data_IF_174323730864
#
_entry.id   IF_174323730864
#
_cell.length_a   1.000
_cell.length_b   1.000
_cell.length_c   1.000
_cell.angle_alpha   90.00
_cell.angle_beta   90.00
_cell.angle_gamma   90.00
#
_symmetry.space_group_name_H-M   'P 1'
#
loop_
_entity.id
_entity.type
_entity.pdbx_description
1 polymer ?
#
# COMPACT_ATOMS: atom_id res chain seq x y z
N UNK A 1 -5.20 -4.06 20.69
CA UNK A 1 -6.11 -3.96 19.79
C UNK A 1 -4.63 -4.40 18.89
N UNK A 2 -5.29 -4.52 17.80
CA UNK A 2 -4.98 -5.22 16.54
C UNK A 2 -4.43 -4.34 16.23
N UNK A 3 -3.13 -4.74 15.65
CA UNK A 3 -2.20 -4.24 14.33
C UNK A 3 -3.28 -3.58 13.43
N UNK A 4 -3.63 -2.58 11.98
CA UNK A 4 -4.08 -2.54 11.19
C UNK A 4 -3.11 -2.08 10.20
N UNK A 5 -3.32 -2.96 9.50
CA UNK A 5 -2.36 -2.64 8.19
C UNK A 5 -3.39 -2.67 6.95
N UNK A 6 -2.80 -1.73 5.84
CA UNK A 6 -3.45 -1.21 4.47
C UNK A 6 -2.04 -1.88 3.35
N UNK A 7 -3.37 -2.33 2.62
CA UNK A 7 -2.63 -2.00 0.86
C UNK A 7 -3.12 -1.94 0.38
N UNK A 8 -2.50 -1.57 -0.98
CA UNK A 8 -2.60 -1.58 -2.17
C UNK A 8 -2.08 -2.82 -3.36
N UNK A 9 -2.31 -3.17 -4.22
CA UNK A 9 -1.57 -3.80 -5.28
C UNK A 9 -2.92 -4.74 -6.44
N UNK A 10 -2.95 -5.83 -6.82
CA UNK A 10 -2.78 -6.18 -7.87
C UNK A 10 -3.00 -7.50 -7.75
N UNK A 11 -3.66 -8.30 -7.97
CA UNK A 11 -4.72 -9.52 -8.29
C UNK A 11 -4.28 -10.16 -9.47
N UNK A 12 -3.32 -11.12 -9.91
CA UNK A 12 -3.76 -12.12 -11.09
C UNK A 12 -4.35 -13.48 -11.52
N UNK A 13 -5.11 -13.55 -12.32
CA UNK A 13 -5.91 -14.11 -12.41
C UNK A 13 -5.48 -15.20 -13.88
N UNK A 14 -5.51 -16.31 -14.11
CA UNK A 14 -5.73 -16.65 -16.11
C UNK A 14 -6.32 -16.64 -16.70
N UNK A 15 -6.00 -15.48 -17.90
CA UNK A 15 -7.42 -15.41 -18.96
C UNK A 15 -8.56 -16.53 -18.96
N UNK A 16 -7.89 -17.78 -19.10
CA UNK A 16 -9.18 -19.06 -19.51
C UNK A 16 -9.79 -19.00 -18.12
N UNK A 17 -8.90 -19.12 -16.76
CA UNK A 17 -10.53 -19.32 -15.74
C UNK A 17 -11.83 -18.32 -16.03
N UNK A 18 -10.74 -16.66 -15.98
CA UNK A 18 -11.62 -15.64 -16.32
C UNK A 18 -12.74 -16.15 -17.30
N UNK A 19 -12.40 -16.38 -18.43
CA UNK A 19 -13.15 -16.33 -19.13
C UNK A 19 -14.45 -17.53 -19.53
N UNK A 20 -14.41 -18.25 -18.50
CA UNK A 20 -14.88 -19.78 -18.31
C UNK A 20 -16.09 -19.28 -16.34
N UNK A 21 -15.19 -17.90 -16.05
CA UNK A 21 -16.11 -17.93 -14.72
C UNK A 21 -16.21 -16.26 -14.71
N UNK A 22 -16.39 -15.86 -16.07
CA UNK A 22 -16.55 -14.37 -16.11
C UNK A 22 -17.47 -13.46 -15.54
N UNK A 23 -18.86 -14.48 -15.21
CA UNK A 23 -19.55 -13.31 -14.43
C UNK A 23 -19.58 -13.41 -12.81
N UNK A 24 -19.09 -14.57 -12.44
CA UNK A 24 -18.60 -15.18 -10.95
C UNK A 24 -17.23 -14.04 -10.71
N UNK A 25 -16.48 -13.75 -11.59
CA UNK A 25 -15.64 -12.75 -11.23
C UNK A 25 -15.77 -10.99 -11.64
N UNK A 26 -16.73 -10.89 -12.43
CA UNK A 26 -16.96 -9.46 -12.68
C UNK A 26 -18.26 -9.24 -11.28
N UNK A 27 -18.82 -10.25 -10.99
CA UNK A 27 -20.03 -10.00 -9.84
C UNK A 27 -18.88 -9.74 -8.33
N UNK A 28 -17.77 -10.18 -8.36
CA UNK A 28 -17.02 -10.37 -7.35
C UNK A 28 -16.08 -8.87 -7.56
N UNK A 29 -15.98 -8.10 -8.15
CA UNK A 29 -15.05 -6.71 -8.82
C UNK A 29 -16.06 -6.00 -8.36
N UNK A 30 -17.28 -6.03 -8.43
CA UNK A 30 -18.55 -5.38 -9.06
C UNK A 30 -19.50 -5.68 -7.66
N UNK A 31 -18.77 -6.34 -6.58
CA UNK A 31 -19.85 -6.75 -5.35
C UNK A 31 -19.84 -5.44 -4.54
N UNK A 32 -20.52 -4.69 -4.20
CA UNK A 32 -20.87 -3.49 -3.26
C UNK A 32 -20.33 -3.72 -1.84
N UNK A 33 -19.12 -4.01 -1.48
CA UNK A 33 -18.93 -3.75 0.08
C UNK A 33 -19.57 -4.40 1.16
N UNK A 34 -19.33 -5.57 1.23
CA UNK A 34 -18.77 -6.39 2.80
C UNK A 34 -18.98 -7.87 2.77
N UNK A 35 -18.95 -8.68 1.26
CA UNK A 35 -18.57 -9.86 1.16
C UNK A 35 -17.44 -10.72 1.14
N UNK A 36 -16.34 -9.69 1.25
CA UNK A 36 -14.88 -9.91 0.97
C UNK A 36 -14.17 -9.45 2.37
N UNK A 37 -14.92 -9.12 3.45
CA UNK A 37 -14.12 -9.03 4.58
C UNK A 37 -14.60 -9.62 5.83
N UNK A 38 -13.77 -9.49 6.47
CA UNK A 38 -13.95 -10.39 7.96
C UNK A 38 -13.94 -9.41 8.96
N UNK A 39 -14.80 -9.36 9.34
CA UNK A 39 -15.46 -8.17 10.43
C UNK A 39 -14.59 -6.57 9.30
N UNK A 40 -14.06 -5.86 9.55
CA UNK A 40 -13.76 -4.72 9.36
C UNK A 40 -12.68 -5.17 8.15
N UNK A 41 -12.09 -6.13 8.21
CA UNK A 41 -10.70 -6.09 7.32
C UNK A 41 -10.95 -7.45 6.27
N UNK A 42 -10.18 -6.85 4.82
CA UNK A 42 -10.53 -7.41 3.38
C UNK A 42 -10.47 -6.35 2.46
N UNK A 43 -10.96 -6.69 1.39
CA UNK A 43 -10.66 -5.58 -0.32
C UNK A 43 -11.79 -5.05 0.55
N UNK A 44 -11.99 -3.41 0.41
CA UNK A 44 -12.51 -1.90 -0.17
C UNK A 44 -12.65 -1.72 -1.28
N UNK A 45 -11.72 -2.00 -2.08
CA UNK A 45 -11.85 -1.95 -3.24
C UNK A 45 -11.55 -3.17 -4.47
N UNK A 46 -12.31 -3.42 -5.66
CA UNK A 46 -11.42 -4.07 -6.62
C UNK A 46 -12.05 -3.28 -7.86
N UNK A 47 -11.32 -3.45 -8.75
CA UNK A 47 -11.66 -2.87 -10.34
C UNK A 47 -10.38 -4.34 -11.50
N UNK A 48 -11.22 -4.58 -12.31
CA UNK A 48 -10.36 -5.02 -13.83
C UNK A 48 -10.04 -4.13 -14.58
N UNK A 49 -8.67 -3.94 -13.93
CA UNK A 49 -7.50 -2.94 -14.89
C UNK A 49 -7.30 -3.05 -16.46
N UNK A 50 -6.52 -4.69 -16.27
CA UNK A 50 -5.80 -5.11 -17.50
C UNK A 50 -6.80 -6.47 -18.20
N UNK A 51 -6.84 -6.83 -19.21
CA UNK A 51 -6.98 -7.92 -19.65
C UNK A 51 -5.98 -8.42 -21.11
N UNK A 52 -5.18 -9.63 -20.65
CA UNK A 52 -4.03 -9.71 -21.82
C UNK A 52 -4.42 -11.13 -22.37
N UNK A 53 -3.73 -11.34 -23.14
CA UNK A 53 -4.42 -12.96 -23.87
C UNK A 53 -3.85 -14.40 -22.50
N UNK A 54 -2.79 -13.98 -22.00
CA UNK A 54 -2.59 -14.69 -20.76
C UNK A 54 -3.39 -14.87 -19.34
N UNK A 55 -3.65 -13.61 -19.11
CA UNK A 55 -4.01 -13.15 -17.82
C UNK A 55 -4.97 -12.31 -17.90
N UNK A 56 -5.68 -12.46 -16.52
CA UNK A 56 -6.64 -10.95 -16.08
C UNK A 56 -5.77 -10.03 -15.14
N UNK A 57 -5.64 -9.06 -14.44
CA UNK A 57 -5.26 -8.32 -13.53
C UNK A 57 -6.54 -7.23 -13.29
N UNK A 58 -6.73 -7.31 -11.49
CA UNK A 58 -7.44 -7.04 -11.29
C UNK A 58 -6.86 -6.00 -9.87
N UNK A 59 -6.79 -4.38 -9.78
CA UNK A 59 -6.44 -3.59 -8.60
C UNK A 59 -7.35 -4.14 -7.83
N UNK A 60 -6.62 -3.61 -6.41
CA UNK A 60 -7.10 -3.72 -5.25
C UNK A 60 -6.56 -3.10 -4.28
N UNK A 61 -7.37 -2.13 -3.06
CA UNK A 61 -7.63 -1.80 -2.08
C UNK A 61 -7.87 -1.92 -0.80
N UNK A 62 -7.18 -2.09 0.20
CA UNK A 62 -8.25 -2.25 1.82
C UNK A 62 -7.06 -2.09 2.96
N UNK A 63 -8.04 -3.15 3.73
CA UNK A 63 -7.60 -3.17 5.63
C UNK A 63 -7.37 -4.45 6.09
N UNK A 64 -5.75 -4.59 6.46
CA UNK A 64 -5.79 -6.05 6.76
C UNK A 64 -5.61 -6.05 8.04
N UNK A 65 -5.81 -7.04 9.05
CA UNK A 65 -5.98 -7.71 10.47
C UNK A 65 -4.30 -8.07 10.86
N UNK A 66 -3.73 -7.54 11.51
CA UNK A 66 -2.21 -7.21 11.40
C UNK A 66 -1.45 -7.03 10.46
N UNK A 67 -1.97 -8.07 9.44
CA UNK A 67 -0.75 -8.23 8.39
C UNK A 67 -2.18 -8.69 7.08
N UNK A 68 -2.00 -8.30 5.88
CA UNK A 68 -2.33 -8.86 4.68
C UNK A 68 -2.48 -10.77 4.78
N UNK A 69 -1.17 -11.18 4.90
CA UNK A 69 -0.51 -12.54 5.07
C UNK A 69 -2.07 -13.49 6.11
N UNK A 70 -2.36 -12.93 7.10
CA UNK A 70 -3.30 -12.90 7.67
C UNK A 70 -4.92 -13.10 7.37
N UNK A 71 -5.38 -11.87 6.56
CA UNK A 71 -6.48 -11.20 6.06
C UNK A 71 -6.81 -12.20 5.23
N UNK A 72 -5.59 -12.65 3.73
CA UNK A 72 -6.13 -13.39 3.03
C UNK A 72 -6.52 -14.66 3.29
N UNK A 73 -5.66 -14.98 4.48
CA UNK A 73 -6.04 -16.29 5.12
C UNK A 73 -7.66 -16.33 5.58
N UNK A 74 -7.83 -15.32 5.94
CA UNK A 74 -9.43 -15.26 6.80
C UNK A 74 -10.76 -15.04 5.92
N UNK A 75 -10.11 -13.89 4.73
CA UNK A 75 -11.34 -13.86 3.48
C UNK A 75 -11.44 -15.07 2.74
N UNK A 76 -10.55 -15.93 2.50
CA UNK A 76 -10.82 -17.04 1.65
C UNK A 76 -10.87 -18.13 1.95
N UNK A 77 -11.35 -18.46 3.52
CA UNK A 77 -11.77 -19.17 4.44
C UNK A 77 -13.61 -19.38 4.11
N UNK A 78 -14.18 -20.44 3.67
CA UNK A 78 -15.34 -20.88 3.69
C UNK A 78 -15.53 -22.00 4.42
N UNK A 79 -17.22 -21.88 5.37
CA UNK A 79 -17.06 -22.54 6.84
C UNK A 79 -18.37 -23.65 6.36
N UNK A 80 -19.14 -22.98 5.36
CA UNK A 80 -20.61 -23.46 5.03
C UNK A 80 -21.40 -23.16 3.92
N UNK A 81 -22.21 -23.61 2.91
CA UNK A 81 -22.39 -22.98 1.60
C UNK A 81 -23.71 -22.40 1.45
N UNK A 82 -23.73 -21.40 1.18
CA UNK A 82 -24.79 -21.09 -0.13
C UNK A 82 -24.04 -19.26 -0.68
N UNK A 83 -23.06 -18.63 0.14
CA UNK A 83 -22.86 -17.12 -0.66
C UNK A 83 -21.92 -16.93 -1.74
N UNK A 84 -21.90 -15.71 -2.59
CA UNK A 84 -21.04 -16.12 -3.75
C UNK A 84 -19.19 -15.81 -3.83
N UNK A 85 -19.10 -15.24 -2.45
CA UNK A 85 -17.71 -15.87 -2.47
C UNK A 85 -17.45 -17.45 -2.10
N UNK A 86 -17.78 -18.01 -1.50
CA UNK A 86 -17.98 -19.39 -1.31
C UNK A 86 -17.74 -20.24 -2.84
N UNK A 87 -18.85 -19.92 -3.99
CA UNK A 87 -18.49 -20.24 -5.10
C UNK A 87 -17.30 -19.88 -5.87
N UNK A 88 -16.60 -18.73 -5.90
CA UNK A 88 -15.65 -18.41 -6.14
C UNK A 88 -14.54 -19.15 -6.03
N UNK A 89 -14.04 -19.76 -4.18
CA UNK A 89 -13.50 -20.45 -3.68
C UNK A 89 -13.87 -21.48 -4.32
N UNK A 90 -14.46 -21.90 -4.57
CA UNK A 90 -14.61 -23.75 -4.57
C UNK A 90 -14.33 -23.67 -6.43
N UNK A 91 -14.47 -22.88 -6.95
CA UNK A 91 -14.26 -22.89 -8.57
C UNK A 91 -12.57 -22.74 -8.51
N UNK A 92 -12.05 -21.60 -7.73
CA UNK A 92 -10.46 -21.87 -7.50
C UNK A 92 -10.07 -22.68 -7.57
N UNK A 93 -10.47 -24.03 -6.07
CA UNK A 93 -10.52 -25.47 -5.82
C UNK A 93 -10.12 -26.00 -7.09
N UNK A 94 -11.90 -26.22 -7.51
CA UNK A 94 -11.73 -27.46 -8.68
C UNK A 94 -10.98 -27.36 -10.41
N UNK A 95 -10.49 -25.78 -10.18
CA UNK A 95 -9.87 -25.61 -11.60
C UNK A 95 -8.25 -25.46 -11.25
N UNK A 96 -7.99 -25.31 -10.15
CA UNK A 96 -6.74 -25.50 -9.67
C UNK A 96 -6.13 -24.38 -9.62
N UNK A 97 -7.02 -23.20 -9.63
CA UNK A 97 -6.63 -22.07 -10.19
C UNK A 97 -5.77 -21.11 -8.96
N UNK A 98 -4.86 -20.93 -9.30
CA UNK A 98 -4.04 -20.16 -8.02
C UNK A 98 -4.60 -18.80 -7.64
N UNK A 99 -4.28 -17.41 -6.95
CA UNK A 99 -4.31 -16.32 -7.27
C UNK A 99 -2.48 -15.50 -7.12
N UNK A 100 -2.26 -14.82 -7.70
CA UNK A 100 -0.99 -14.19 -7.65
C UNK A 100 -1.26 -12.88 -6.90
N UNK A 101 -0.69 -12.66 -5.68
CA UNK A 101 -0.97 -11.14 -5.36
C UNK A 101 -0.03 -10.26 -5.08
N UNK A 102 0.07 -9.11 -5.82
CA UNK A 102 1.89 -8.53 -5.56
C UNK A 102 1.21 -6.66 -5.03
N UNK A 103 1.77 -6.34 -3.45
CA UNK A 103 1.12 -5.49 -3.16
C UNK A 103 2.02 -5.21 -2.29
N UNK A 104 2.01 -3.72 -1.70
CA UNK A 104 2.83 -3.35 -0.26
C UNK A 104 1.62 -3.44 0.82
N UNK A 105 2.13 -3.96 1.58
CA UNK A 105 1.57 -4.15 3.31
C UNK A 105 2.16 -2.77 4.09
N UNK A 106 1.56 -1.80 4.43
CA UNK A 106 1.79 -0.99 5.22
C UNK A 106 1.04 -1.12 6.51
N UNK A 107 1.95 -1.39 7.64
CA UNK A 107 1.92 -1.95 9.08
C UNK A 107 2.45 -0.25 9.79
N UNK A 108 1.46 0.56 9.44
CA UNK A 108 2.26 2.03 10.17
C UNK A 108 2.39 2.05 11.87
N UNK A 109 1.47 1.53 12.69
CA UNK A 109 2.05 1.49 13.69
C UNK A 109 3.34 0.36 14.23
N UNK A 110 3.48 -0.49 13.12
CA UNK A 110 5.28 -0.99 13.33
C UNK A 110 5.71 -0.05 12.52
N UNK A 111 5.43 0.68 11.98
CA UNK A 111 6.69 1.36 11.18
C UNK A 111 7.64 0.33 10.05
N UNK A 112 6.41 -0.36 9.54
CA UNK A 112 6.64 -1.41 8.66
C UNK A 112 6.05 -1.43 7.48
N UNK A 113 6.84 -1.01 5.86
CA UNK A 113 6.51 -1.11 5.11
C UNK A 113 6.92 -2.48 4.25
N UNK A 114 5.99 -3.20 3.77
CA UNK A 114 6.68 -4.31 3.09
C UNK A 114 6.12 -5.15 1.66
N UNK A 115 6.79 -4.92 0.63
CA UNK A 115 6.23 -5.37 -0.55
C UNK A 115 6.28 -6.65 -0.67
N UNK A 116 5.00 -7.45 -0.69
CA UNK A 116 5.01 -9.06 -1.28
C UNK A 116 4.55 -9.47 -2.20
N UNK A 117 4.97 -10.10 -2.75
CA UNK A 117 3.82 -11.27 -3.86
C UNK A 117 3.62 -12.59 -3.29
N UNK A 118 2.71 -13.05 -3.02
CA UNK A 118 1.65 -13.81 -2.42
C UNK A 118 1.14 -14.52 -3.26
N UNK A 119 0.75 -15.98 -3.33
CA UNK A 119 0.37 -16.98 -3.82
C UNK A 119 -0.60 -17.60 -3.14
N UNK A 120 -2.24 -17.43 -3.40
CA UNK A 120 -3.11 -18.15 -2.56
C UNK A 120 -3.74 -19.20 -3.48
N UNK A 121 -3.68 -20.35 -2.33
CA UNK A 121 -4.31 -21.40 -3.03
C UNK A 121 -5.70 -21.76 -2.44
N UNK A 122 -6.06 -22.49 -2.74
CA UNK A 122 -7.20 -23.32 -2.11
C UNK A 122 -7.42 -24.48 -2.07
N UNK A 123 -7.10 -25.31 -0.64
CA UNK A 123 -7.21 -26.49 -0.91
C UNK A 123 -9.03 -27.29 0.15
N UNK A 124 -9.00 -28.50 0.08
CA UNK A 124 -10.26 -29.26 0.70
C UNK A 124 -9.73 -30.29 1.65
N UNK A 125 -10.22 -30.07 2.96
CA UNK A 125 -9.81 -30.86 3.89
C UNK A 125 -11.39 -31.13 4.83
N UNK A 126 -11.39 -32.41 4.90
CA UNK A 126 -12.90 -32.90 5.51
C UNK A 126 -14.28 -31.88 4.79
N UNK A 127 -14.23 -31.72 3.73
CA UNK A 127 -15.80 -30.88 2.96
C UNK A 127 -15.52 -29.52 3.22
N UNK A 128 -14.46 -28.60 3.52
CA UNK A 128 -13.95 -27.35 3.96
C UNK A 128 -13.25 -26.89 3.09
N UNK A 129 -13.34 -25.88 2.86
CA UNK A 129 -12.12 -25.39 1.84
C UNK A 129 -11.36 -24.13 2.69
N UNK A 130 -10.02 -24.67 2.81
CA UNK A 130 -9.14 -23.64 3.24
C UNK A 130 -7.82 -23.33 2.24
N UNK A 131 -8.05 -22.00 2.68
CA UNK A 131 -7.07 -21.17 1.78
C UNK A 131 -5.22 -21.68 2.61
N UNK A 132 -4.70 -21.58 1.27
CA UNK A 132 -2.70 -21.88 1.75
C UNK A 132 -2.28 -20.98 1.01
N UNK A 133 -2.45 -19.98 1.95
CA UNK A 133 -1.63 -18.07 1.32
C UNK A 133 0.38 -18.52 1.69
N UNK A 134 0.85 -18.40 0.52
CA UNK A 134 2.33 -18.41 0.43
C UNK A 134 2.68 -17.33 0.12
N UNK A 135 3.56 -16.74 1.05
CA UNK A 135 4.57 -15.14 0.19
C UNK A 135 5.78 -16.06 -0.11
N UNK A 136 6.00 -15.94 -1.42
CA UNK A 136 6.69 -16.02 -2.46
C UNK A 136 8.14 -15.33 -2.40
N UNK A 137 7.99 -13.96 -2.18
CA UNK A 137 8.75 -13.01 -2.46
C UNK A 137 8.59 -11.85 -1.21
N UNK A 138 9.33 -11.45 -0.28
CA UNK A 138 8.63 -10.45 1.06
C UNK A 138 10.15 -9.24 0.76
N UNK A 139 9.88 -8.18 0.62
CA UNK A 139 11.25 -6.91 0.49
C UNK A 139 10.55 -6.02 1.84
N UNK A 140 11.18 -5.76 2.66
CA UNK A 140 11.56 -4.88 3.44
C UNK A 140 11.49 -2.95 2.93
N UNK A 141 11.01 -2.53 3.33
CA UNK A 141 11.24 -1.23 2.76
C UNK A 141 11.10 -0.13 3.46
N UNK A 142 12.57 0.55 4.11
CA UNK A 142 12.94 1.12 4.96
C UNK A 142 11.49 2.68 5.20
N UNK A 143 11.59 2.88 6.22
CA UNK A 143 10.30 3.70 6.94
C UNK A 143 11.03 5.21 6.38
N UNK A 144 11.17 5.99 5.41
CA UNK A 144 11.32 6.54 5.62
C UNK A 144 10.26 8.03 5.33
N UNK A 145 10.64 8.98 5.35
CA UNK A 145 9.58 10.29 4.76
C UNK A 145 9.25 10.05 3.37
N UNK A 146 9.90 9.91 2.66
CA UNK A 146 9.76 9.27 1.03
C UNK A 146 9.42 8.23 0.47
N UNK A 147 9.43 7.24 2.04
CA UNK A 147 8.51 5.93 1.30
C UNK A 147 6.79 6.18 2.37
N UNK A 148 6.71 7.12 3.26
CA UNK A 148 5.30 7.11 3.92
C UNK A 148 4.74 7.79 3.14
N UNK A 149 5.35 9.12 2.27
CA UNK A 149 4.24 9.98 1.58
C UNK A 149 4.15 9.43 -0.31
N UNK A 150 5.38 8.47 -0.77
CA UNK A 150 4.86 7.71 -1.66
C UNK A 150 3.82 6.44 -1.19
N UNK A 151 3.67 5.95 -0.18
CA UNK A 151 2.42 5.14 0.23
C UNK A 151 1.33 5.87 0.41
N UNK A 152 1.26 7.11 0.43
CA UNK A 152 0.30 8.07 0.75
C UNK A 152 -0.43 7.89 2.26
N UNK A 153 0.63 7.57 3.29
CA UNK A 153 0.39 7.50 4.96
C UNK A 153 0.68 8.88 5.64
N UNK A 154 1.73 9.64 4.35
CA UNK A 154 1.45 11.16 5.22
C UNK A 154 1.64 11.95 3.68
N UNK A 155 1.33 13.19 4.00
CA UNK A 155 1.17 14.17 3.36
C UNK A 155 2.78 15.17 3.15
N UNK A 156 2.94 15.27 2.25
CA UNK A 156 4.67 15.50 2.17
C UNK A 156 5.30 15.54 0.55
N UNK A 157 6.41 16.26 0.70
CA UNK A 157 6.98 16.54 -0.83
C UNK A 157 7.90 15.34 -1.18
N UNK A 158 7.67 15.27 -2.28
CA UNK A 158 9.52 14.23 -2.75
C UNK A 158 10.08 15.03 -3.89
N UNK A 159 11.49 14.80 -4.09
CA UNK A 159 12.09 15.61 -4.67
C UNK A 159 12.48 14.95 -5.83
N UNK A 160 11.57 13.85 -6.47
CA UNK A 160 11.72 12.97 -7.52
C UNK A 160 10.37 13.64 -8.31
N UNK A 161 9.41 14.30 -7.85
CA UNK A 161 8.37 14.82 -8.20
C UNK A 161 8.09 16.33 -8.79
N UNK A 162 7.90 16.73 -10.04
CA UNK A 162 8.56 18.30 -10.44
C UNK A 162 7.53 18.84 -9.52
N UNK A 163 6.42 18.84 -9.68
CA UNK A 163 4.90 19.24 -9.04
C UNK A 163 5.36 19.70 -7.15
N UNK A 164 5.78 18.83 -6.82
CA UNK A 164 6.03 18.64 -5.33
C UNK A 164 7.36 19.37 -5.07
N UNK A 165 8.18 19.48 -5.91
CA UNK A 165 9.55 20.51 -5.31
C UNK A 165 9.33 21.72 -5.41
N UNK A 166 8.22 22.20 -6.76
CA UNK A 166 7.30 23.52 -7.00
C UNK A 166 6.81 23.71 -5.21
N UNK A 167 5.69 23.44 -4.75
CA UNK A 167 5.37 23.68 -3.36
C UNK A 167 6.00 23.73 -2.98
N UNK A 168 6.97 22.60 -2.26
CA UNK A 168 8.03 22.74 -0.93
C UNK A 168 9.22 24.05 -1.41
N UNK A 169 8.89 24.36 -2.41
CA UNK A 169 9.93 25.68 -2.58
C UNK A 169 9.26 26.75 -2.14
N UNK A 170 8.24 26.52 -2.33
CA UNK A 170 6.77 28.20 -1.61
C UNK A 170 6.79 27.90 -0.16
N UNK A 171 6.67 26.98 0.30
CA UNK A 171 6.96 26.29 1.56
C UNK A 171 8.23 26.71 2.49
N UNK A 172 9.57 25.98 2.10
CA UNK A 172 10.55 26.70 2.30
C UNK A 172 10.65 28.39 2.36
N UNK A 173 9.96 28.92 1.68
CA UNK A 173 10.43 30.55 1.22
C UNK A 173 9.35 31.18 2.81
N UNK A 174 8.11 30.64 3.13
CA UNK A 174 7.53 31.05 3.81
C UNK A 174 7.84 30.63 5.47
N UNK A 175 8.37 29.74 5.49
CA UNK A 175 9.38 28.74 6.76
C UNK A 175 10.31 29.57 6.93
N UNK A 176 11.35 30.38 5.66
CA UNK A 176 12.16 31.05 6.03
C UNK A 176 12.33 32.63 6.28
N UNK A 177 11.24 33.42 5.82
CA UNK A 177 10.86 34.67 6.21
C UNK A 177 10.16 34.72 7.96
N UNK A 178 9.51 33.12 8.50
CA UNK A 178 8.67 33.27 9.39
C UNK A 178 10.08 33.23 10.69
N UNK A 179 11.33 32.36 10.16
CA UNK A 179 12.29 32.24 11.30
C UNK A 179 13.32 32.63 10.94
N UNK A 180 13.56 33.98 10.19
CA UNK A 180 14.72 34.53 9.66
C UNK A 180 15.65 34.67 10.85
N UNK A 181 15.54 35.16 11.48
CA UNK A 181 15.84 35.31 12.94
C UNK A 181 16.80 34.56 13.55
N UNK A 182 15.97 33.36 13.25
CA UNK A 182 16.70 31.94 13.67
C UNK A 182 17.58 31.51 13.13
N UNK A 183 17.54 31.60 11.66
CA UNK A 183 18.03 30.69 10.55
C UNK A 183 19.47 31.06 10.50
N UNK A 184 20.60 30.42 10.36
CA UNK A 184 22.32 30.68 10.21
C UNK A 184 22.09 31.59 9.08
N UNK A 185 21.57 30.87 7.82
CA UNK A 185 21.63 31.78 6.29
C UNK A 185 20.99 32.76 6.49
N UNK A 186 21.58 33.70 6.14
CA UNK A 186 21.14 35.40 5.85
C UNK A 186 20.26 35.81 4.79
N UNK A 187 20.51 34.45 3.67
CA UNK A 187 19.98 34.76 2.53
C UNK A 187 19.26 33.69 2.19
N UNK A 188 18.17 33.84 1.81
CA UNK A 188 17.09 32.34 1.46
C UNK A 188 18.07 31.28 0.40
N UNK A 189 18.72 32.21 -0.59
CA UNK A 189 18.84 31.11 -1.45
C UNK A 189 20.10 29.79 -1.44
N UNK A 190 20.78 30.30 0.02
CA UNK A 190 21.47 29.63 0.34
C UNK A 190 21.16 28.63 1.29
N UNK A 191 19.82 29.20 2.24
CA UNK A 191 18.80 28.58 2.90
C UNK A 191 18.51 27.45 2.21
N UNK A 192 17.37 27.77 1.05
CA UNK A 192 16.84 26.78 0.21
C UNK A 192 17.82 25.79 -0.26
N UNK A 193 18.91 25.68 -1.02
CA UNK A 193 20.20 24.98 -1.09
C UNK A 193 20.50 23.45 0.09
N UNK A 194 20.60 24.54 0.70
CA UNK A 194 20.89 23.85 2.35
C UNK A 194 19.86 22.57 2.86
N UNK A 195 18.37 23.40 2.87
CA UNK A 195 17.28 22.07 3.32
C UNK A 195 17.26 21.22 1.77
N UNK A 196 16.71 21.60 0.40
CA UNK A 196 16.79 20.77 -0.50
C UNK A 196 18.48 19.70 -0.30
N UNK A 197 19.70 19.70 0.04
CA UNK A 197 20.13 19.30 -0.09
C UNK A 197 20.47 17.98 1.09
N UNK A 198 19.73 18.69 2.71
CA UNK A 198 19.60 17.81 3.95
C UNK A 198 18.23 17.00 3.19
N UNK A 199 17.34 17.07 2.70
CA UNK A 199 16.18 16.09 2.36
C UNK A 199 16.65 15.26 1.65
N UNK A 200 17.51 15.50 0.69
CA UNK A 200 17.75 14.39 0.10
C UNK A 200 18.69 13.46 0.47
N UNK A 201 19.92 14.13 1.14
CA UNK A 201 20.91 12.83 1.71
C UNK A 201 20.32 12.85 3.03
N UNK A 202 19.77 13.11 4.00
CA UNK A 202 19.53 12.58 5.46
C UNK A 202 18.62 10.99 4.90
N UNK A 203 19.11 10.15 5.80
CA UNK A 203 18.96 8.99 6.17
C UNK A 203 17.30 8.52 6.44
N UNK A 204 16.63 9.42 6.82
CA UNK A 204 15.25 9.58 7.39
C UNK A 204 14.20 10.03 6.21
N UNK A 205 15.11 11.07 5.94
CA UNK A 205 13.97 11.49 5.00
C UNK A 205 14.36 11.07 3.32
N UNK A 206 15.03 10.61 3.07
CA UNK A 206 15.58 9.77 1.27
C UNK A 206 14.94 10.73 0.39
N UNK A 207 15.09 11.54 0.16
CA UNK A 207 14.37 12.65 -0.97
C UNK A 207 12.95 13.15 -0.45
N UNK A 208 12.36 12.97 0.36
CA UNK A 208 11.03 13.18 0.78
C UNK A 208 11.11 13.43 2.25
N UNK A 209 9.89 15.22 2.35
CA UNK A 209 9.54 15.65 3.43
C UNK A 209 8.26 15.63 3.94
N UNK A 210 7.85 14.82 4.98
CA UNK A 210 6.48 15.33 5.46
C UNK A 210 6.25 16.33 5.59
N UNK A 211 4.61 17.02 5.56
CA UNK A 211 4.29 18.40 5.82
C UNK A 211 4.62 19.12 7.70
N UNK A 212 4.42 17.39 8.03
CA UNK A 212 4.20 18.24 9.75
C UNK A 212 5.65 18.96 10.19
N UNK A 213 6.55 17.89 9.58
CA UNK A 213 8.25 18.83 10.01
C UNK A 213 8.32 20.31 9.07
N UNK A 214 7.50 20.79 8.35
CA UNK A 214 7.69 21.88 7.82
C UNK A 214 6.36 22.83 8.96
N UNK A 215 5.56 22.62 9.18
CA UNK A 215 4.59 23.09 10.00
C UNK A 215 5.46 23.28 11.94
N UNK A 216 5.93 22.25 12.09
CA UNK A 216 6.72 22.56 13.46
C UNK A 216 8.33 21.99 13.07
N UNK A 217 8.79 23.28 12.36
CA UNK A 217 9.85 23.20 11.99
C UNK A 217 11.30 23.17 12.67
N UNK A 218 11.44 23.18 13.86
CA UNK A 218 12.42 23.44 14.83
C UNK A 218 13.40 22.35 15.03
N UNK A 219 12.59 21.02 14.64
CA UNK A 219 13.89 19.61 14.69
C UNK A 219 13.95 19.96 13.36
N UNK A 220 13.83 19.87 12.41
CA UNK A 220 13.78 20.46 10.76
C UNK A 220 15.18 21.50 10.47
N UNK A 221 14.93 22.84 11.20
CA UNK A 221 16.07 23.87 11.15
C UNK A 221 16.90 23.41 12.47
N UNK A 222 17.20 22.58 13.46
CA UNK A 222 18.21 22.19 14.61
C UNK A 222 19.14 21.59 13.25
N UNK A 223 18.27 20.59 12.76
CA UNK A 223 19.10 19.67 11.80
C UNK A 223 19.61 19.83 10.47
N UNK A 224 19.36 21.05 10.00
CA UNK A 224 19.56 22.29 8.99
C UNK A 224 21.17 22.16 9.44
N UNK A 225 21.39 22.63 10.61
CA UNK A 225 22.51 23.55 10.72
C UNK A 225 23.77 22.51 11.83
N UNK A 226 23.60 21.21 11.32
CA UNK A 226 24.84 20.39 11.84
C UNK A 226 25.34 19.16 10.34
#
# INVERSE_FOLDING_TARGET
MANISVADGTIELSRKFYDKNKELINNWVNDDYRNWKDGNFGFDYLEIKEKTEEKVVIDFSGEGAWCWEYTLKDIFKCEQATTYQEKLVQKLYEERQSLYLKYTDIEDMEGMFVEEETEVKINKVNSRYEPVVTVVKQNQIEFTDYNRIKAGVEDGYRLDVEEDVKYLKQDLQELYQENKDDIEEKDYESFEKNALKYIKEDYDLHGGICIYKLEDPYMFLEQLEY
#
